data_IF_381858516604
#
_entry.id   IF_381858516604
#
_cell.length_a   1.000
_cell.length_b   1.000
_cell.length_c   1.000
_cell.angle_alpha   90.00
_cell.angle_beta   90.00
_cell.angle_gamma   90.00
#
_symmetry.space_group_name_H-M   'P 1'
#
loop_
_entity.id
_entity.type
_entity.pdbx_description
1 polymer ?
#
# COMPACT_ATOMS: atom_id res chain seq x y z
N UNK A 1 13.25 33.07 -10.47
CA UNK A 1 13.18 33.11 -9.03
C UNK A 1 12.85 31.70 -8.59
N UNK A 2 13.43 30.93 -8.22
CA UNK A 2 13.63 29.58 -7.52
C UNK A 2 12.44 29.45 -6.79
N UNK A 3 11.34 28.94 -6.72
CA UNK A 3 10.04 28.46 -6.13
C UNK A 3 10.76 27.92 -5.22
N UNK A 4 10.78 28.27 -3.85
CA UNK A 4 10.81 27.26 -2.76
C UNK A 4 9.58 26.08 -2.96
N UNK A 5 9.89 24.70 -3.27
CA UNK A 5 9.09 23.58 -3.38
C UNK A 5 8.74 23.89 -1.22
N UNK A 6 7.45 23.47 -1.51
CA UNK A 6 6.94 22.92 -0.77
C UNK A 6 7.48 22.12 0.14
N UNK A 7 8.00 22.17 1.62
CA UNK A 7 8.58 20.73 2.20
C UNK A 7 8.48 19.41 2.03
N UNK A 8 6.75 19.28 1.76
CA UNK A 8 6.00 18.09 1.49
C UNK A 8 6.58 17.24 -0.07
N UNK A 9 6.82 18.47 -0.71
CA UNK A 9 7.17 18.17 -2.36
C UNK A 9 8.46 17.85 -2.17
N UNK A 10 9.48 18.40 -1.54
CA UNK A 10 10.85 18.43 -1.53
C UNK A 10 10.64 16.46 -1.28
N UNK A 11 10.44 16.34 -0.31
CA UNK A 11 10.48 15.25 0.84
C UNK A 11 9.57 13.88 -0.13
N UNK A 12 8.58 14.06 -1.04
CA UNK A 12 7.84 13.50 -1.84
C UNK A 12 9.20 13.02 -3.40
N UNK A 13 9.95 13.96 -3.69
CA UNK A 13 10.33 14.12 -4.27
C UNK A 13 12.12 13.11 -4.01
N UNK A 14 12.49 13.25 -3.17
CA UNK A 14 13.07 12.30 -2.41
C UNK A 14 12.71 10.63 -2.17
N UNK A 15 11.81 10.77 -1.53
CA UNK A 15 11.36 8.98 -1.71
C UNK A 15 11.14 8.71 -3.21
N UNK A 16 10.75 9.39 -3.98
CA UNK A 16 10.90 9.17 -5.38
C UNK A 16 12.38 8.45 -5.73
N UNK A 17 12.71 9.34 -5.76
CA UNK A 17 14.96 8.73 -6.04
C UNK A 17 14.86 7.72 -5.66
N UNK A 18 14.84 7.53 -3.92
CA UNK A 18 15.17 6.22 -3.61
C UNK A 18 14.17 5.14 -3.89
N UNK A 19 13.07 5.13 -4.23
CA UNK A 19 12.55 4.29 -4.93
C UNK A 19 13.23 3.94 -6.20
N UNK A 20 13.91 4.71 -7.13
CA UNK A 20 14.39 4.62 -8.17
C UNK A 20 15.93 3.87 -7.97
N UNK A 21 16.77 3.99 -6.85
CA UNK A 21 18.02 3.91 -6.57
C UNK A 21 18.03 2.41 -5.71
N UNK A 22 16.10 1.86 -5.30
CA UNK A 22 16.25 0.04 -5.05
C UNK A 22 15.87 -0.62 -6.22
N UNK A 23 15.95 0.18 -7.67
CA UNK A 23 15.47 -0.69 -9.03
C UNK A 23 13.99 -0.91 -9.28
N UNK A 24 13.20 -0.47 -8.42
CA UNK A 24 12.05 -0.32 -8.24
C UNK A 24 11.70 0.76 -9.52
N UNK A 25 10.46 0.21 -10.51
CA UNK A 25 9.65 1.12 -11.17
C UNK A 25 8.70 2.23 -10.22
N UNK A 26 8.87 3.00 -10.01
CA UNK A 26 7.84 3.89 -9.08
C UNK A 26 6.03 3.79 -10.31
N UNK A 27 5.99 3.84 -11.17
CA UNK A 27 5.25 3.98 -12.58
C UNK A 27 5.33 2.72 -13.39
N UNK A 28 5.40 1.64 -12.81
CA UNK A 28 4.48 0.20 -13.41
C UNK A 28 3.30 0.67 -14.28
N UNK A 29 3.21 0.27 -15.71
CA UNK A 29 2.52 0.12 -16.51
C UNK A 29 1.13 -0.50 -16.76
N UNK A 30 1.45 -1.61 -16.06
CA UNK A 30 0.33 -2.33 -15.47
C UNK A 30 0.34 -3.52 -13.57
N UNK A 31 -0.42 -3.41 -13.59
CA UNK A 31 -0.55 -4.40 -12.06
C UNK A 31 -2.04 -5.04 -12.62
N UNK A 32 -1.60 -6.89 -12.25
CA UNK A 32 -2.83 -7.80 -12.11
C UNK A 32 -3.48 -7.79 -10.90
N UNK A 33 -4.74 -7.12 -11.04
CA UNK A 33 -5.46 -7.02 -9.60
C UNK A 33 -6.75 -8.38 -10.08
N UNK A 34 -6.87 -9.11 -8.72
CA UNK A 34 -7.75 -10.36 -9.28
C UNK A 34 -9.04 -9.95 -8.65
N UNK A 35 -9.40 -8.67 -7.75
CA UNK A 35 -10.86 -8.29 -6.81
C UNK A 35 -10.86 -6.97 -6.82
N UNK A 36 -11.69 -6.21 -7.19
CA UNK A 36 -11.76 -4.74 -6.43
C UNK A 36 -11.95 -4.81 -4.34
N UNK A 37 -11.47 -4.02 -4.32
CA UNK A 37 -12.19 -3.54 -2.19
C UNK A 37 -13.37 -4.31 -2.07
N UNK A 38 -14.62 -4.00 -2.77
CA UNK A 38 -15.66 -3.92 -2.55
C UNK A 38 -15.94 -6.00 -2.46
N UNK A 39 -15.28 -6.38 -3.84
CA UNK A 39 -15.81 -7.86 -4.03
C UNK A 39 -14.69 -8.56 -3.11
N UNK A 40 -13.63 -8.24 -2.33
CA UNK A 40 -12.75 -8.58 -1.99
C UNK A 40 -13.62 -8.53 -0.28
N UNK A 41 -14.08 -7.52 0.34
CA UNK A 41 -14.86 -7.53 1.39
C UNK A 41 -15.72 -8.42 1.48
N UNK A 42 -16.24 -8.64 0.32
CA UNK A 42 -17.93 -9.53 0.39
C UNK A 42 -17.24 -11.04 0.34
N UNK A 43 -15.95 -11.28 0.23
CA UNK A 43 -15.56 -12.91 0.49
C UNK A 43 -15.68 -13.28 1.81
N UNK A 44 -16.04 -12.19 2.64
CA UNK A 44 -15.57 -12.41 4.22
C UNK A 44 -17.36 -13.30 4.35
N UNK A 45 -17.49 -14.37 5.12
CA UNK A 45 -18.70 -14.82 5.54
C UNK A 45 -19.17 -13.98 6.36
N UNK A 46 -20.55 -14.04 6.52
CA UNK A 46 -21.44 -13.51 7.46
C UNK A 46 -21.19 -14.00 8.40
N UNK A 47 -20.49 -13.62 9.97
CA UNK A 47 -20.37 -14.20 11.49
C UNK A 47 -18.96 -13.94 11.66
N UNK A 48 -18.44 -15.00 12.21
CA UNK A 48 -16.79 -14.78 12.54
C UNK A 48 -15.84 -15.09 11.84
N UNK A 49 -15.30 -14.18 11.53
CA UNK A 49 -14.16 -14.24 10.00
C UNK A 49 -13.15 -14.24 10.59
N UNK A 50 -12.61 -14.78 11.68
CA UNK A 50 -11.51 -15.45 12.28
C UNK A 50 -11.08 -16.44 12.06
N UNK A 51 -12.25 -17.53 11.42
CA UNK A 51 -12.00 -18.73 11.19
C UNK A 51 -11.87 -19.18 9.58
N UNK A 52 -12.35 -18.30 9.17
CA UNK A 52 -12.37 -18.58 7.12
C UNK A 52 -11.43 -18.62 6.52
N UNK A 53 -11.29 -19.70 5.74
CA UNK A 53 -10.08 -19.80 4.82
C UNK A 53 -10.53 -18.99 3.41
N UNK A 54 -9.57 -17.53 3.38
CA UNK A 54 -10.14 -16.93 1.79
C UNK A 54 -8.94 -16.86 1.19
N UNK A 55 -9.50 -17.08 -0.17
CA UNK A 55 -8.42 -17.20 -1.08
C UNK A 55 -7.55 -15.99 -1.06
N UNK A 56 -6.06 -16.21 -1.60
CA UNK A 56 -5.43 -14.92 -1.79
C UNK A 56 -5.99 -14.51 -3.14
N UNK A 57 -6.12 -12.77 -2.41
CA UNK A 57 -6.21 -11.85 -3.43
C UNK A 57 -5.25 -11.07 -3.80
N UNK A 58 -5.24 -10.30 -4.73
CA UNK A 58 -4.46 -8.73 -5.20
C UNK A 58 -5.28 -7.94 -5.57
N UNK A 59 -5.21 -6.72 -4.74
CA UNK A 59 -5.28 -5.54 -4.84
C UNK A 59 -4.47 -4.66 -5.30
N UNK A 60 -5.56 -2.98 -5.55
CA UNK A 60 -4.61 -2.30 -6.09
C UNK A 60 -5.32 -0.60 -5.55
N UNK A 61 -5.02 0.95 -4.94
CA UNK A 61 -5.66 1.53 -4.37
C UNK A 61 -4.73 2.57 -3.92
N UNK A 62 -5.21 3.90 -3.79
CA UNK A 62 -4.75 5.44 -3.32
C UNK A 62 -4.88 4.80 -1.87
N UNK A 63 -3.75 5.14 -0.81
CA UNK A 63 -3.08 5.20 0.27
C UNK A 63 -3.98 6.26 0.23
N UNK A 64 -5.13 5.92 1.75
CA UNK A 64 -5.46 7.08 2.72
C UNK A 64 -4.93 6.93 4.16
N UNK A 65 -4.64 5.93 4.73
CA UNK A 65 -4.13 6.09 5.96
C UNK A 65 -3.02 5.15 5.88
N UNK A 66 -1.94 5.67 6.61
CA UNK A 66 -0.67 4.51 7.52
C UNK A 66 -0.57 4.75 8.65
N UNK A 67 -0.23 3.59 9.22
CA UNK A 67 0.12 3.59 10.85
C UNK A 67 0.96 2.93 10.80
N UNK A 68 1.95 2.76 11.28
CA UNK A 68 3.51 2.43 11.50
C UNK A 68 3.66 1.62 13.25
N UNK A 69 3.70 0.57 13.35
CA UNK A 69 3.44 -0.27 14.67
C UNK A 69 4.64 -0.79 14.65
N UNK A 70 5.90 -0.46 15.48
CA UNK A 70 7.15 -1.36 15.35
C UNK A 70 7.26 -2.46 14.04
N UNK A 71 7.13 -3.89 14.18
CA UNK A 71 6.84 -4.75 13.50
C UNK A 71 5.60 -5.15 12.67
N UNK A 72 4.89 -4.01 12.49
CA UNK A 72 3.33 -3.98 12.08
C UNK A 72 3.37 -2.89 11.52
N UNK A 73 2.31 -3.17 10.37
CA UNK A 73 1.81 -1.89 9.45
C UNK A 73 0.45 -1.67 9.37
N UNK A 74 -0.15 -0.77 9.39
CA UNK A 74 -1.45 -1.32 8.55
C UNK A 74 -1.89 -0.02 7.99
N UNK A 75 -2.14 0.17 6.42
CA UNK A 75 -2.26 0.85 5.77
C UNK A 75 -3.92 0.68 4.41
N UNK A 76 -4.84 1.93 5.06
CA UNK A 76 -6.13 1.99 4.25
C UNK A 76 -6.02 2.19 3.09
N UNK A 77 -6.39 1.19 1.59
CA UNK A 77 -6.20 1.55 0.39
C UNK A 77 -8.04 1.43 -0.10
N UNK A 78 -7.69 2.11 -0.70
CA UNK A 78 -9.05 3.18 -1.62
C UNK A 78 -9.18 2.79 -3.16
N UNK A 79 -9.62 2.11 -3.48
CA UNK A 79 -10.05 2.23 -5.14
C UNK A 79 -11.46 2.60 -5.33
N UNK A 80 -11.74 2.55 -6.48
CA UNK A 80 -13.63 3.33 -6.96
C UNK A 80 -14.54 2.67 -6.49
N UNK A 81 -14.42 1.49 -6.16
CA UNK A 81 -15.32 0.36 -5.33
C UNK A 81 -15.62 0.68 -3.77
N UNK A 82 -14.66 0.74 -2.92
CA UNK A 82 -14.66 0.94 -1.32
C UNK A 82 -12.96 1.38 -0.91
N UNK A 83 -13.20 1.05 0.21
CA UNK A 83 -11.85 1.67 1.15
C UNK A 83 -11.65 -0.54 1.52
N UNK A 84 -10.51 -0.94 1.90
CA UNK A 84 -10.22 -2.08 2.68
C UNK A 84 -8.75 -1.58 3.25
N UNK A 85 -8.37 -2.32 4.24
CA UNK A 85 -7.46 -2.05 5.21
C UNK A 85 -6.08 -3.39 4.79
N UNK A 86 -4.88 -3.14 5.12
CA UNK A 86 -3.79 -3.70 4.74
C UNK A 86 -3.39 -4.17 5.92
N UNK A 87 -2.76 -5.44 6.08
CA UNK A 87 -1.82 -5.49 7.46
C UNK A 87 -0.44 -6.36 6.83
N UNK A 88 0.48 -5.50 7.32
CA UNK A 88 1.68 -5.67 6.84
C UNK A 88 2.79 -6.24 8.20
N UNK A 89 3.25 -7.31 7.57
CA UNK A 89 3.96 -7.77 9.41
C UNK A 89 5.64 -7.97 8.71
N UNK A 90 6.40 -7.40 9.50
CA UNK A 90 7.98 -7.88 9.21
C UNK A 90 8.74 -8.85 8.85
N UNK A 91 8.01 -9.90 9.41
CA UNK A 91 8.42 -11.32 9.58
C UNK A 91 7.79 -12.03 8.42
N UNK A 92 6.73 -11.60 7.62
CA UNK A 92 6.04 -12.12 6.61
C UNK A 92 6.27 -11.43 5.28
N UNK A 93 6.79 -10.14 4.91
CA UNK A 93 7.40 -9.47 4.47
C UNK A 93 8.52 -9.43 4.05
N UNK A 94 9.84 -9.75 4.87
CA UNK A 94 10.94 -9.43 5.33
C UNK A 94 11.70 -8.05 5.43
N UNK A 95 13.05 -7.87 5.77
CA UNK A 95 13.15 -6.37 6.41
C UNK A 95 13.26 -5.95 5.04
N UNK A 96 13.50 -5.93 3.53
CA UNK A 96 14.13 -4.88 2.72
C UNK A 96 12.37 -4.55 1.80
N UNK A 97 11.38 -5.14 1.95
CA UNK A 97 9.90 -5.16 1.57
C UNK A 97 9.43 -4.29 2.58
N UNK A 98 9.53 -4.80 3.82
CA UNK A 98 8.89 -3.76 5.14
C UNK A 98 9.67 -2.49 4.93
N UNK A 99 10.95 -2.44 5.18
CA UNK A 99 11.40 -0.90 5.06
C UNK A 99 11.25 -0.10 3.81
N UNK A 100 10.58 -0.66 2.79
CA UNK A 100 10.42 0.12 1.39
C UNK A 100 9.12 0.78 1.71
N UNK A 101 8.39 0.37 2.71
CA UNK A 101 6.70 0.74 3.00
C UNK A 101 7.07 2.30 3.45
N UNK A 102 8.20 2.56 4.33
CA UNK A 102 8.69 3.60 4.75
C UNK A 102 8.58 5.14 3.71
N UNK A 103 8.80 4.28 2.60
CA UNK A 103 9.19 5.09 0.82
C UNK A 103 7.61 5.59 0.65
N UNK A 104 6.87 5.15 1.16
CA UNK A 104 5.29 5.05 0.36
C UNK A 104 4.52 6.53 1.26
N UNK A 105 4.04 7.03 0.52
CA UNK A 105 3.23 8.50 0.91
C UNK A 105 1.30 8.27 1.30
N UNK A 106 0.61 8.81 1.81
CA UNK A 106 -0.79 9.45 1.76
C UNK A 106 -0.75 9.72 0.74
N UNK A 107 -1.37 9.46 -0.68
CA UNK A 107 -2.06 9.23 -1.80
C UNK A 107 -1.62 8.47 -3.01
N UNK A 108 -0.25 8.11 -2.35
CA UNK A 108 0.37 6.88 -4.06
C UNK A 108 -0.84 6.00 -4.11
N UNK A 109 -0.14 5.47 -5.33
CA UNK A 109 -1.24 3.83 -5.74
C UNK A 109 -0.44 2.84 -5.42
N UNK A 110 -0.99 2.02 -4.61
CA UNK A 110 -0.05 0.55 -4.74
C UNK A 110 -0.63 -0.92 -4.59
N UNK A 111 -0.17 -1.68 -5.05
CA UNK A 111 -0.50 -2.91 -5.30
C UNK A 111 -0.61 -4.27 -4.41
N UNK A 112 -0.78 -4.73 -3.99
CA UNK A 112 -1.04 -5.64 -2.81
C UNK A 112 -1.27 -7.11 -2.60
#
# INVERSE_FOLDING_TARGET
>A
MLEKKDDQTQSRLDKLERIKTLGINPYPTRFERTHTNREAVALFPEGDAHTAELPPVQLAGRITAARFMGKASFFDIRDGSGRIQVYFKKDTLGEEKYEFLHNLDLGDFIGV
#
